data_IF_312685219154
#
_entry.id   IF_312685219154
#
_cell.length_a   1.000
_cell.length_b   1.000
_cell.length_c   1.000
_cell.angle_alpha   90.00
_cell.angle_beta   90.00
_cell.angle_gamma   90.00
#
_symmetry.space_group_name_H-M   'P 1'
#
loop_
_entity.id
_entity.type
_entity.pdbx_description
1 polymer ?
#
# COMPACT_ATOMS: atom_id res chain seq x y z
N UNK A 1 10.85 -8.86 -1.85
CA UNK A 1 9.95 -10.18 -1.79
C UNK A 1 9.49 -9.96 -0.58
N UNK A 2 8.09 -10.57 -0.99
CA UNK A 2 6.98 -10.72 0.20
C UNK A 2 6.10 -12.68 -0.14
N UNK A 3 5.73 -13.06 1.25
CA UNK A 3 5.21 -14.67 0.56
C UNK A 3 3.24 -13.59 0.56
N UNK A 4 2.65 -14.58 0.43
CA UNK A 4 1.32 -14.70 0.35
C UNK A 4 0.49 -16.13 0.16
N UNK A 5 -0.62 -16.44 0.29
CA UNK A 5 -1.54 -17.27 0.09
C UNK A 5 -1.38 -17.85 -1.52
N UNK A 6 -1.23 -16.78 -1.96
CA UNK A 6 -1.19 -16.94 -3.61
C UNK A 6 -0.05 -17.38 -4.38
N UNK A 7 1.27 -17.10 -3.58
CA UNK A 7 2.37 -16.73 -4.07
C UNK A 7 3.09 -16.17 -3.48
N UNK A 8 4.71 -16.13 -4.35
CA UNK A 8 5.48 -15.21 -3.72
C UNK A 8 6.21 -14.17 -4.70
N UNK A 9 5.72 -12.76 -4.12
CA UNK A 9 5.91 -11.71 -5.17
C UNK A 9 7.24 -10.98 -4.66
N UNK A 10 7.51 -10.85 -6.13
CA UNK A 10 8.91 -10.28 -6.37
C UNK A 10 9.10 -9.02 -7.05
N UNK A 11 9.48 -8.11 -6.62
CA UNK A 11 10.16 -6.95 -7.04
C UNK A 11 11.47 -7.29 -8.15
N UNK A 12 11.63 -6.59 -8.68
CA UNK A 12 12.66 -6.48 -9.67
C UNK A 12 13.39 -5.17 -9.53
N UNK A 13 15.03 -4.76 -9.32
CA UNK A 13 15.39 -4.02 -9.07
C UNK A 13 15.32 -2.61 -10.02
N UNK A 14 15.32 -1.80 -9.86
CA UNK A 14 15.00 -0.49 -10.78
C UNK A 14 13.98 -0.91 -11.69
N UNK A 15 12.54 -1.80 -11.26
CA UNK A 15 11.56 -1.74 -12.51
C UNK A 15 10.34 -1.36 -11.26
N UNK A 16 9.25 -0.80 -12.26
CA UNK A 16 8.04 -0.88 -11.71
C UNK A 16 7.04 -1.84 -11.80
N UNK A 17 7.58 -3.32 -11.87
CA UNK A 17 6.90 -4.35 -12.55
C UNK A 17 7.15 -5.69 -11.33
N UNK A 18 5.79 -6.15 -10.70
CA UNK A 18 5.94 -6.87 -10.11
C UNK A 18 5.36 -8.21 -10.52
N UNK A 19 6.24 -9.18 -10.17
CA UNK A 19 6.15 -10.46 -10.37
C UNK A 19 5.61 -11.38 -9.19
N UNK A 20 4.18 -11.87 -9.60
CA UNK A 20 4.12 -13.48 -8.45
C UNK A 20 4.36 -14.69 -9.13
N UNK A 21 4.87 -15.41 -8.40
CA UNK A 21 5.58 -16.73 -8.57
C UNK A 21 4.47 -17.86 -7.71
N UNK A 22 4.09 -19.08 -8.45
CA UNK A 22 4.09 -20.18 -7.55
C UNK A 22 4.59 -20.70 -6.84
N UNK A 23 4.61 -20.76 -5.71
CA UNK A 23 5.65 -21.49 -5.21
C UNK A 23 6.22 -22.97 -5.17
N UNK A 24 5.98 -24.01 -5.84
CA UNK A 24 6.29 -24.90 -6.26
C UNK A 24 6.61 -25.66 -7.54
N UNK A 25 5.56 -24.76 -8.55
CA UNK A 25 6.18 -25.14 -9.91
C UNK A 25 6.83 -23.75 -10.49
N UNK A 26 7.62 -22.74 -9.78
CA UNK A 26 8.44 -21.68 -9.93
C UNK A 26 7.53 -21.04 -11.62
N UNK A 27 6.71 -20.83 -11.98
CA UNK A 27 5.90 -20.42 -12.57
C UNK A 27 5.79 -19.09 -12.49
N UNK A 28 5.13 -17.99 -13.34
CA UNK A 28 5.05 -17.02 -13.59
C UNK A 28 3.35 -17.01 -13.29
N UNK A 29 2.64 -16.68 -11.99
CA UNK A 29 1.45 -16.65 -11.82
C UNK A 29 0.43 -15.29 -12.08
N UNK A 30 0.97 -13.82 -12.05
CA UNK A 30 0.67 -12.68 -12.41
C UNK A 30 2.27 -11.83 -12.77
N UNK A 31 1.67 -10.79 -13.59
CA UNK A 31 3.02 -9.44 -13.73
C UNK A 31 1.94 -8.26 -13.58
N UNK A 32 2.19 -7.62 -12.49
CA UNK A 32 1.47 -5.98 -12.14
C UNK A 32 2.26 -5.15 -12.64
N UNK A 33 2.11 -4.41 -13.11
CA UNK A 33 2.86 -3.00 -13.86
C UNK A 33 2.48 -2.04 -13.35
N UNK A 34 3.16 -1.47 -12.01
CA UNK A 34 2.22 0.08 -11.38
C UNK A 34 2.57 1.55 -12.20
N UNK A 35 3.16 1.24 -13.34
CA UNK A 35 3.05 2.89 -13.84
C UNK A 35 2.49 2.89 -14.09
N UNK A 36 1.27 2.79 -14.86
CA UNK A 36 0.16 3.32 -15.34
C UNK A 36 -1.05 4.15 -14.14
N UNK A 37 -1.19 3.32 -13.34
CA UNK A 37 -1.67 3.88 -11.58
C UNK A 37 -0.64 4.73 -11.14
N UNK A 38 0.43 5.17 -10.82
CA UNK A 38 1.30 5.87 -10.64
C UNK A 38 1.11 6.86 -11.41
N UNK A 39 1.00 6.67 -12.39
CA UNK A 39 1.34 8.12 -13.30
C UNK A 39 -0.35 8.43 -13.74
N UNK A 40 -1.16 8.30 -13.26
CA UNK A 40 -2.62 8.28 -13.31
C UNK A 40 -2.87 9.60 -11.51
N UNK A 41 -1.78 8.98 -10.56
CA UNK A 41 -1.61 9.67 -9.43
C UNK A 41 -1.40 10.89 -9.50
N UNK A 42 -0.42 10.90 -9.91
CA UNK A 42 0.48 12.23 -10.62
C UNK A 42 -0.10 13.00 -11.65
N UNK A 43 -1.25 12.66 -11.83
CA UNK A 43 -1.45 13.60 -13.04
C UNK A 43 -2.10 15.08 -13.25
N UNK A 44 -2.09 15.48 -11.92
CA UNK A 44 -2.29 16.99 -11.00
C UNK A 44 -0.80 17.66 -10.67
N UNK A 45 0.48 16.82 -10.90
CA UNK A 45 1.71 17.41 -10.87
C UNK A 45 2.30 18.25 -11.76
N UNK A 46 3.03 18.85 -11.62
CA UNK A 46 4.03 19.43 -12.65
C UNK A 46 4.42 18.90 -13.45
N UNK A 47 4.71 19.51 -14.44
CA UNK A 47 4.97 18.36 -15.68
C UNK A 47 6.64 17.78 -15.44
N UNK A 48 7.40 18.90 -14.99
CA UNK A 48 8.92 18.64 -14.68
C UNK A 48 8.50 17.81 -13.74
N UNK A 49 7.85 17.60 -12.34
CA UNK A 49 7.63 16.71 -11.07
C UNK A 49 7.38 15.36 -11.60
N UNK A 50 6.77 15.50 -12.84
CA UNK A 50 5.56 14.06 -13.10
C UNK A 50 6.60 12.90 -13.96
N UNK A 51 7.57 14.14 -14.90
CA UNK A 51 8.07 13.55 -15.64
C UNK A 51 9.75 12.85 -15.05
N UNK A 52 10.06 13.10 -13.71
CA UNK A 52 11.17 13.22 -12.94
C UNK A 52 10.68 11.81 -11.82
N UNK A 53 9.59 11.93 -11.53
CA UNK A 53 8.89 10.93 -10.68
C UNK A 53 8.63 9.55 -11.68
N UNK A 54 8.47 9.72 -13.18
CA UNK A 54 8.13 8.68 -14.00
C UNK A 54 9.43 7.98 -14.35
N UNK A 55 10.54 8.86 -14.60
CA UNK A 55 11.63 8.32 -15.31
C UNK A 55 11.92 7.60 -14.00
N UNK A 56 12.32 7.74 -12.83
CA UNK A 56 12.59 7.09 -11.51
C UNK A 56 12.09 6.75 -11.04
N UNK A 57 10.83 5.29 -11.59
CA UNK A 57 9.72 4.76 -11.07
C UNK A 57 10.53 3.44 -10.81
N UNK A 58 10.54 3.24 -9.48
CA UNK A 58 10.47 1.68 -9.39
C UNK A 58 9.88 1.32 -7.83
N UNK A 59 9.73 -0.08 -7.97
CA UNK A 59 9.55 -0.75 -6.41
C UNK A 59 10.00 -0.77 -5.30
N UNK A 60 9.62 0.03 -4.26
CA UNK A 60 10.80 0.42 -3.18
C UNK A 60 10.73 0.00 -2.11
N UNK A 61 9.40 -0.45 -1.54
CA UNK A 61 8.75 -1.37 -0.32
C UNK A 61 7.89 -1.87 -1.03
N UNK A 62 7.46 -3.59 -0.63
CA UNK A 62 6.79 -4.12 -0.41
C UNK A 62 5.76 -5.41 1.02
N UNK A 63 4.88 -5.43 1.37
CA UNK A 63 4.62 -6.11 2.53
C UNK A 63 3.48 -7.03 2.07
N UNK A 64 3.03 -8.06 2.06
CA UNK A 64 2.06 -8.97 2.42
C UNK A 64 1.14 -9.06 3.61
N UNK A 65 -0.27 -8.64 3.90
CA UNK A 65 -0.53 -8.65 5.33
C UNK A 65 -1.97 -8.68 5.23
N UNK A 66 -2.02 -10.32 5.64
CA UNK A 66 -3.25 -10.94 5.03
C UNK A 66 -3.98 -11.45 4.04
N UNK A 67 -4.46 -10.60 3.13
CA UNK A 67 -5.32 -10.73 1.81
C UNK A 67 -4.57 -9.76 1.18
N UNK A 68 -3.36 -8.71 1.40
CA UNK A 68 -3.32 -7.40 1.02
C UNK A 68 -1.59 -7.67 0.58
N UNK A 69 -1.50 -7.17 -1.07
CA UNK A 69 0.11 -6.77 -1.13
C UNK A 69 0.19 -5.27 -1.24
N UNK A 70 0.70 -4.46 -0.16
CA UNK A 70 1.20 -2.91 0.23
C UNK A 70 2.50 -3.31 -0.70
N UNK A 71 2.05 -2.07 -1.73
CA UNK A 71 3.59 -1.26 -2.59
C UNK A 71 3.89 -0.41 -2.12
N UNK A 72 5.03 0.10 -2.12
CA UNK A 72 5.58 1.48 -2.01
C UNK A 72 6.68 1.27 -3.19
N UNK A 73 6.45 2.68 -4.01
CA UNK A 73 6.70 3.48 -5.34
C UNK A 73 7.86 4.15 -4.95
N UNK A 74 8.91 4.73 -5.52
CA UNK A 74 10.21 6.16 -5.75
C UNK A 74 9.32 6.90 -6.07
N UNK A 75 8.15 7.08 -6.71
CA UNK A 75 7.34 8.46 -6.67
C UNK A 75 6.60 8.95 -5.15
N UNK A 76 7.13 8.29 -4.31
CA UNK A 76 5.87 8.06 -2.85
C UNK A 76 4.20 7.62 -3.10
N UNK A 77 3.92 7.11 -3.97
CA UNK A 77 2.79 6.71 -3.98
C UNK A 77 2.24 5.22 -3.83
N UNK A 78 1.84 5.11 -2.47
CA UNK A 78 1.38 3.75 -2.42
C UNK A 78 0.32 2.57 -2.74
N UNK A 79 0.49 1.32 -3.18
CA UNK A 79 -0.66 0.79 -3.90
C UNK A 79 -1.11 -0.23 -2.83
N UNK A 80 -2.31 -0.97 -3.61
CA UNK A 80 -2.85 -2.28 -3.09
C UNK A 80 -3.22 -2.50 -3.76
N UNK A 81 -3.17 -4.26 -3.54
CA UNK A 81 -3.74 -5.25 -4.37
C UNK A 81 -4.42 -6.22 -3.57
N UNK A 82 -5.64 -6.16 -3.54
CA UNK A 82 -6.01 -6.83 -2.90
C UNK A 82 -6.72 -8.49 -3.70
N UNK A 83 -6.07 -9.26 -2.49
CA UNK A 83 -6.29 -11.23 -3.15
C UNK A 83 -7.62 -11.30 -3.17
N UNK A 84 -8.33 -11.52 -4.32
CA UNK A 84 -9.68 -12.02 -4.41
C UNK A 84 -10.13 -12.85 -3.30
N UNK A 85 -10.41 -12.37 -2.06
CA UNK A 85 -11.62 -13.51 -1.14
C UNK A 85 -12.52 -13.92 -2.29
N UNK A 86 -12.24 -15.44 -2.08
CA UNK A 86 -13.66 -15.95 -2.49
C UNK A 86 -12.62 -17.73 -2.27
N UNK A 87 -13.71 -18.07 -1.54
CA UNK A 87 -13.39 -19.84 -1.51
C UNK A 87 -13.66 -20.44 -2.42
N UNK A 88 -13.39 -20.42 -3.95
CA UNK A 88 -13.78 -21.19 -4.77
C UNK A 88 -12.72 -20.97 -5.83
N UNK A 89 -11.25 -21.11 -5.83
CA UNK A 89 -10.04 -21.39 -6.53
C UNK A 89 -9.57 -20.69 -7.72
N UNK A 90 -10.37 -19.69 -7.83
CA UNK A 90 -10.07 -18.67 -9.35
C UNK A 90 -9.73 -17.16 -8.83
N UNK A 91 -9.32 -16.47 -8.93
CA UNK A 91 -7.92 -16.28 -9.64
C UNK A 91 -6.88 -14.61 -9.13
N UNK A 92 -5.79 -14.75 -8.75
CA UNK A 92 -5.38 -13.65 -9.17
C UNK A 92 -5.46 -12.70 -9.78
N UNK A 93 -6.07 -13.18 -11.20
CA UNK A 93 -6.11 -12.39 -12.17
C UNK A 93 -6.39 -11.04 -12.57
N UNK A 94 -7.62 -10.78 -11.95
CA UNK A 94 -8.51 -9.20 -11.88
C UNK A 94 -7.28 -8.47 -10.49
N UNK A 95 -6.49 -8.76 -10.30
CA UNK A 95 -5.44 -7.82 -8.83
C UNK A 95 -5.13 -6.69 -9.94
N UNK A 96 -5.86 -5.79 -9.96
CA UNK A 96 -5.19 -4.33 -10.52
C UNK A 96 -5.20 -3.47 -9.16
N UNK A 97 -3.89 -2.81 -8.68
CA UNK A 97 -3.18 -1.97 -7.88
C UNK A 97 -3.73 -0.86 -7.58
N UNK A 98 -4.57 -0.81 -6.56
CA UNK A 98 -5.05 0.59 -6.49
C UNK A 98 -4.35 1.58 -5.62
N UNK A 99 -4.04 2.73 -6.47
CA UNK A 99 -3.24 3.68 -5.83
C UNK A 99 -4.16 4.24 -4.16
N UNK A 100 -3.63 4.64 -3.16
CA UNK A 100 -3.75 5.59 -2.25
C UNK A 100 -3.99 6.71 -2.00
N UNK A 101 -4.69 7.50 -1.92
CA UNK A 101 -5.15 9.00 -1.97
C UNK A 101 -3.59 10.17 -1.36
N UNK A 102 -3.02 9.00 -0.46
CA UNK A 102 -2.00 9.94 0.46
C UNK A 102 -0.74 9.14 0.52
N UNK A 103 -0.24 9.82 0.31
CA UNK A 103 1.48 8.91 0.28
C UNK A 103 3.05 10.03 0.74
N UNK A 104 4.19 9.66 -0.19
CA UNK A 104 5.17 10.27 0.24
C UNK A 104 5.11 11.36 -0.96
N UNK A 105 6.38 12.67 -0.63
CA UNK A 105 6.63 13.45 -1.58
C UNK A 105 7.93 12.80 -2.26
N UNK A 106 8.41 12.09 -1.37
CA UNK A 106 9.75 11.12 -2.00
C UNK A 106 9.69 9.84 -1.60
N UNK A 107 10.50 8.91 -1.60
CA UNK A 107 10.48 7.37 -1.75
C UNK A 107 10.15 6.88 -0.39
N UNK A 108 9.51 5.96 -0.74
CA UNK A 108 8.52 5.22 0.38
C UNK A 108 10.04 3.95 0.80
N UNK A 109 10.17 3.82 2.20
CA UNK A 109 11.51 3.35 2.12
C UNK A 109 11.12 2.19 3.24
N UNK A 110 10.33 2.10 3.63
CA UNK A 110 9.34 0.58 3.99
C UNK A 110 8.04 1.09 4.87
N UNK A 111 7.84 -0.28 4.42
CA UNK A 111 6.02 -0.35 4.88
C UNK A 111 6.04 -1.71 5.78
N UNK A 112 5.13 -1.65 6.79
CA UNK A 112 4.99 -2.79 7.89
C UNK A 112 3.01 -2.35 8.73
N UNK A 113 2.88 -3.59 8.98
CA UNK A 113 1.32 -3.46 9.42
C UNK A 113 1.37 -4.36 10.94
N UNK A 114 0.20 -3.60 11.69
CA UNK A 114 -0.23 -3.74 13.24
C UNK A 114 -1.15 -4.45 12.88
N UNK A 115 -1.75 -5.91 13.28
CA UNK A 115 -2.80 -5.79 13.64
C UNK A 115 -3.81 -5.73 15.50
N UNK A 116 -4.61 -4.94 15.09
CA UNK A 116 -5.14 -4.56 16.36
C UNK A 116 -6.28 -5.79 16.35
N UNK A 117 -6.70 -6.46 17.58
CA UNK A 117 -7.78 -6.87 18.25
C UNK A 117 -8.46 -5.86 19.07
N UNK A 118 -9.71 -5.84 18.22
CA UNK A 118 -10.69 -4.08 19.37
C UNK A 118 -10.97 -5.35 20.16
N UNK A 119 -10.17 -4.82 21.78
CA UNK A 119 -10.68 -5.70 22.79
C UNK A 119 -11.06 -4.76 23.84
N UNK A 120 -12.55 -5.28 24.19
CA UNK A 120 -13.37 -4.86 24.79
C UNK A 120 -12.16 -3.60 26.11
N UNK A 121 -12.44 -2.13 26.21
CA UNK A 121 -11.79 -1.28 27.15
C UNK A 121 -12.69 -2.45 28.34
N UNK A 122 -11.73 -2.41 29.72
CA UNK A 122 -12.33 -3.08 30.90
C UNK A 122 -13.19 -1.68 31.53
N UNK A 123 -14.23 -2.28 31.56
CA UNK A 123 -14.98 -1.88 32.40
C UNK A 123 -16.40 -3.17 33.08
N UNK A 124 -15.67 -2.69 34.41
CA UNK A 124 -16.50 -3.53 35.90
C UNK A 124 -17.70 -3.79 35.35
N UNK A 125 -18.37 -5.02 35.87
CA UNK A 125 -20.07 -5.17 36.26
C UNK A 125 -21.01 -5.21 35.15
N UNK A 126 -21.20 -6.70 34.63
CA UNK A 126 -22.08 -7.17 35.34
C UNK A 126 -22.31 -8.28 34.48
N UNK A 127 -22.96 -9.50 34.87
CA UNK A 127 -23.87 -10.67 34.91
C UNK A 127 -24.16 -11.15 33.31
N UNK A 128 -23.98 -12.81 33.24
CA UNK A 128 -24.62 -13.65 32.18
C UNK A 128 -25.51 -13.43 31.37
N UNK A 129 -25.35 -13.58 30.35
CA UNK A 129 -26.19 -14.09 29.14
C UNK A 129 -26.01 -14.43 27.49
N UNK A 130 -26.47 -15.71 27.90
CA UNK A 130 -26.24 -16.53 26.47
C UNK A 130 -25.53 -15.55 24.98
N UNK A 131 -24.15 -15.90 24.34
CA UNK A 131 -23.65 -14.60 23.25
C UNK A 131 -23.33 -16.36 21.88
N UNK A 132 -24.09 -15.92 20.97
CA UNK A 132 -23.96 -16.28 19.74
C UNK A 132 -22.25 -15.76 19.66
N UNK A 133 -21.61 -16.14 19.02
CA UNK A 133 -20.31 -16.31 19.07
C UNK A 133 -20.14 -15.28 17.40
N UNK A 134 -19.92 -14.03 17.94
CA UNK A 134 -19.51 -13.04 17.04
C UNK A 134 -17.92 -13.16 16.56
N UNK A 135 -17.62 -13.25 15.81
CA UNK A 135 -16.21 -13.22 15.38
C UNK A 135 -15.83 -12.13 15.40
N UNK A 136 -14.49 -12.00 16.27
CA UNK A 136 -14.02 -10.90 16.64
C UNK A 136 -13.20 -10.19 15.75
N UNK A 137 -13.62 -8.97 14.99
CA UNK A 137 -13.20 -8.70 13.80
C UNK A 137 -11.71 -7.70 14.30
N UNK A 138 -10.55 -8.04 13.85
CA UNK A 138 -9.18 -7.34 14.17
C UNK A 138 -9.00 -6.75 12.65
N UNK A 139 -8.51 -5.55 13.01
CA UNK A 139 -8.48 -4.40 11.82
C UNK A 139 -7.01 -4.41 11.97
N UNK A 140 -6.36 -4.28 10.62
CA UNK A 140 -5.25 -3.74 10.16
C UNK A 140 -4.83 -2.37 10.20
N UNK A 141 -4.12 -2.44 10.85
CA UNK A 141 -2.89 -0.91 10.86
C UNK A 141 -2.14 -0.76 9.89
N UNK A 142 -2.01 -0.05 8.36
CA UNK A 142 -0.45 -0.59 7.35
C UNK A 142 -0.18 0.85 7.89
N UNK A 143 1.44 0.97 8.26
CA UNK A 143 2.11 1.42 8.74
C UNK A 143 3.06 2.08 7.38
N UNK A 144 3.60 2.97 6.22
CA UNK A 144 4.34 3.30 5.44
C UNK A 144 5.39 4.92 6.44
N UNK A 145 6.52 4.48 6.02
CA UNK A 145 7.50 5.58 6.34
C UNK A 145 8.84 5.63 5.07
N UNK A 146 8.66 6.97 4.81
CA UNK A 146 8.91 7.74 3.76
C UNK A 146 9.16 9.43 3.84
N UNK A 147 10.06 9.78 2.51
CA UNK A 147 9.89 11.03 2.61
C UNK A 147 8.89 12.53 2.34
N UNK A 148 8.92 13.21 3.21
CA UNK A 148 7.51 14.07 3.26
C UNK A 148 6.00 12.95 3.29
N UNK A 149 4.91 14.15 3.18
CA UNK A 149 3.47 14.03 3.22
C UNK A 149 2.77 14.54 2.09
N UNK A 150 2.19 13.63 0.71
CA UNK A 150 1.65 14.51 -0.01
C UNK A 150 0.15 13.66 -0.22
N UNK A 151 -0.94 14.87 -0.55
CA UNK A 151 -1.75 14.53 -0.95
C UNK A 151 -2.16 14.87 -2.27
N UNK A 152 -2.54 13.56 -3.17
CA UNK A 152 -2.21 13.64 -4.51
C UNK A 152 -3.83 13.93 -4.98
N UNK A 153 -4.63 14.11 -4.09
CA UNK A 153 -6.13 14.27 -4.53
C UNK A 153 -5.89 16.27 -5.00
N UNK A 154 -5.04 17.10 -4.36
CA UNK A 154 -4.84 18.57 -4.49
C UNK A 154 -4.09 19.26 -4.69
N UNK A 155 -2.92 18.01 -5.41
CA UNK A 155 -1.74 19.07 -5.21
C UNK A 155 -1.81 20.48 -6.34
N UNK A 156 -2.86 20.75 -6.71
CA UNK A 156 -2.89 21.80 -7.67
C UNK A 156 -3.79 22.94 -7.22
N UNK A 157 -4.17 22.71 -5.92
CA UNK A 157 -4.88 24.19 -5.29
C UNK A 157 -4.01 24.88 -4.47
N UNK A 158 -3.46 24.49 -3.68
CA UNK A 158 -2.76 24.94 -2.19
C UNK A 158 -0.87 25.37 -1.80
N UNK A 159 -0.48 24.20 -2.58
CA UNK A 159 1.14 24.26 -2.55
C UNK A 159 2.15 25.32 -2.65
N UNK A 160 1.85 26.27 -3.07
CA UNK A 160 2.44 27.76 -3.43
C UNK A 160 2.55 28.37 -2.31
N UNK A 161 1.79 28.46 -1.11
CA UNK A 161 1.57 29.45 -0.36
C UNK A 161 2.30 29.34 1.42
N UNK A 162 2.76 28.40 1.79
CA UNK A 162 3.56 27.84 3.14
C UNK A 162 4.03 26.51 3.09
N UNK A 163 4.92 26.80 2.79
CA UNK A 163 6.27 25.64 3.68
C UNK A 163 6.67 24.72 2.28
N UNK A 164 6.54 24.78 1.02
CA UNK A 164 6.88 24.28 -0.34
C UNK A 164 8.46 23.89 0.12
N UNK A 165 9.10 22.64 0.24
CA UNK A 165 10.66 22.25 0.64
C UNK A 165 10.79 21.52 1.77
N UNK A 166 10.05 22.11 3.09
CA UNK A 166 10.84 21.60 4.05
C UNK A 166 10.42 20.60 4.38
N UNK A 167 9.12 20.04 4.43
CA UNK A 167 8.33 18.91 4.43
C UNK A 167 9.22 17.44 3.76
N UNK A 168 9.90 17.69 2.49
CA UNK A 168 9.80 17.06 1.82
C UNK A 168 11.67 16.04 1.94
N UNK A 169 12.37 16.89 2.91
CA UNK A 169 13.59 16.21 3.44
C UNK A 169 13.07 15.73 4.80
N UNK A 170 12.17 15.89 5.52
CA UNK A 170 11.72 14.99 6.85
C UNK A 170 11.06 13.61 6.86
N UNK A 171 11.75 12.80 7.37
CA UNK A 171 11.00 11.43 7.82
C UNK A 171 9.45 11.45 8.09
N UNK A 172 8.29 10.89 7.15
CA UNK A 172 7.20 10.62 7.82
C UNK A 172 6.78 9.49 7.94
N UNK A 173 5.73 9.22 8.95
CA UNK A 173 4.92 7.50 8.68
C UNK A 173 3.55 8.20 8.65
N UNK A 174 2.98 7.52 7.41
CA UNK A 174 1.55 7.42 7.25
C UNK A 174 0.99 6.11 7.79
N UNK A 175 0.01 6.22 8.32
CA UNK A 175 -0.99 5.75 8.70
C UNK A 175 -2.28 4.87 8.21
N UNK A 176 -2.76 4.09 7.76
CA UNK A 176 -3.91 3.48 7.21
C UNK A 176 -4.63 2.29 7.91
N UNK A 177 -5.84 2.21 7.98
CA UNK A 177 -6.88 1.64 8.82
C UNK A 177 -7.90 0.30 7.57
N UNK A 178 -6.92 -0.69 7.05
CA UNK A 178 -7.64 -1.70 6.52
C UNK A 178 -7.92 -3.12 6.61
#
# INVERSE_FOLDING_TARGET
MVVSQHGVWISIQNSSVLKCFHSKTYEIVVEVNVSGPVSKMLSNCDDIIRQHKAACLRITALLACRDLICIGTSAGVLLVIQGGGSASGRSLMNSNPVPMPHGHTGHVRFLTCVETSEGSGSNSNSRKGSQTKHKKESSILLISGGDGCEDFRNSNINSMNDIAGREDSTNHLLLWKV
#
